data_IF_718365648004
#
_entry.id   IF_718365648004
#
_cell.length_a   1.000
_cell.length_b   1.000
_cell.length_c   1.000
_cell.angle_alpha   90.00
_cell.angle_beta   90.00
_cell.angle_gamma   90.00
#
_symmetry.space_group_name_H-M   'P 1'
#
loop_
_entity.id
_entity.type
_entity.pdbx_description
1 polymer ?
#
# COMPACT_ATOMS: atom_id res chain seq x y z
N UNK A 1 15.76 -20.76 37.41
CA UNK A 1 15.47 -21.68 36.27
C UNK A 1 16.08 -22.13 34.72
N UNK A 2 16.91 -23.00 34.94
CA UNK A 2 17.35 -23.12 33.67
C UNK A 2 17.53 -22.86 32.25
N UNK A 3 17.80 -22.08 31.44
CA UNK A 3 17.35 -21.98 30.02
C UNK A 3 18.16 -23.31 29.29
N UNK A 4 17.27 -24.19 28.44
CA UNK A 4 18.05 -24.83 28.31
C UNK A 4 18.56 -24.40 26.96
N UNK A 5 20.14 -24.19 26.87
CA UNK A 5 20.74 -24.18 25.48
C UNK A 5 20.27 -24.73 24.79
N UNK A 6 20.34 -26.47 24.89
CA UNK A 6 20.12 -26.99 23.15
C UNK A 6 18.71 -26.31 22.44
N UNK A 7 17.58 -25.44 22.72
CA UNK A 7 16.28 -25.65 22.62
C UNK A 7 16.61 -23.44 21.55
N UNK A 8 17.59 -23.05 22.07
CA UNK A 8 17.56 -22.01 21.24
C UNK A 8 18.86 -22.09 20.27
N UNK A 9 19.56 -23.21 20.21
CA UNK A 9 20.82 -23.61 19.02
C UNK A 9 20.00 -24.14 18.00
N UNK A 10 19.39 -25.21 18.44
CA UNK A 10 18.45 -25.53 17.45
C UNK A 10 17.36 -24.80 17.23
N UNK A 11 16.47 -23.81 17.86
CA UNK A 11 15.95 -22.48 16.80
C UNK A 11 16.74 -22.14 15.88
N UNK A 12 17.98 -21.72 16.31
CA UNK A 12 18.35 -20.83 15.30
C UNK A 12 19.05 -21.27 14.28
N UNK A 13 19.37 -22.56 14.20
CA UNK A 13 19.60 -23.98 12.91
C UNK A 13 18.59 -23.78 12.11
N UNK A 14 17.24 -24.37 13.04
CA UNK A 14 15.60 -24.56 11.75
C UNK A 14 15.81 -22.95 11.42
N UNK A 15 15.78 -21.91 12.20
CA UNK A 15 15.45 -20.64 11.68
C UNK A 15 16.22 -20.11 10.14
N UNK A 16 17.64 -20.45 10.28
CA UNK A 16 18.79 -19.71 9.00
C UNK A 16 18.24 -20.72 8.07
N UNK A 17 17.85 -22.04 8.00
CA UNK A 17 17.16 -22.57 6.63
C UNK A 17 15.89 -22.78 6.53
N UNK A 18 14.64 -21.88 7.21
CA UNK A 18 13.60 -22.20 6.95
C UNK A 18 13.27 -20.42 5.64
N UNK A 19 11.87 -20.62 4.95
CA UNK A 19 11.99 -19.29 4.10
C UNK A 19 11.51 -18.88 4.58
N UNK A 20 12.05 -17.13 3.82
CA UNK A 20 11.80 -16.00 4.62
C UNK A 20 10.70 -15.64 4.52
N UNK A 21 9.70 -15.66 3.75
CA UNK A 21 8.09 -15.76 3.73
C UNK A 21 7.54 -16.55 5.33
N UNK A 22 8.07 -17.91 5.56
CA UNK A 22 7.58 -18.35 6.33
C UNK A 22 7.93 -17.77 7.76
N UNK A 23 8.94 -17.15 8.06
CA UNK A 23 9.79 -16.93 9.00
C UNK A 23 9.02 -15.69 9.42
N UNK A 24 8.69 -14.73 8.48
CA UNK A 24 7.58 -13.52 8.37
C UNK A 24 6.39 -14.07 9.46
N UNK A 25 5.59 -14.52 8.88
CA UNK A 25 3.99 -15.39 9.21
C UNK A 25 4.71 -16.05 11.18
N UNK A 26 5.60 -17.06 10.82
CA UNK A 26 5.98 -17.36 12.28
C UNK A 26 6.37 -16.46 13.80
N UNK A 27 6.83 -15.84 12.71
CA UNK A 27 7.68 -14.53 13.96
C UNK A 27 6.19 -13.15 14.56
N UNK A 28 5.18 -13.32 13.41
CA UNK A 28 4.18 -12.44 13.70
C UNK A 28 3.34 -13.22 14.24
N UNK A 29 3.20 -14.38 14.38
CA UNK A 29 2.15 -15.12 15.31
C UNK A 29 2.64 -15.88 16.77
N UNK A 30 3.98 -15.70 16.32
CA UNK A 30 4.99 -16.47 18.12
C UNK A 30 6.08 -15.45 18.34
N UNK A 31 5.50 -14.17 19.15
CA UNK A 31 6.34 -13.13 19.59
C UNK A 31 7.43 -13.84 20.39
N UNK A 32 7.77 -15.12 21.10
CA UNK A 32 8.50 -15.85 21.70
C UNK A 32 9.74 -15.74 21.23
N UNK A 33 9.62 -16.45 19.43
CA UNK A 33 10.72 -16.59 19.19
C UNK A 33 10.91 -15.04 17.97
N UNK A 34 10.43 -14.26 18.18
CA UNK A 34 10.79 -13.20 17.43
C UNK A 34 12.17 -12.47 17.73
N UNK A 35 13.32 -12.58 19.53
CA UNK A 35 14.28 -12.39 19.49
C UNK A 35 15.01 -13.21 18.79
N UNK A 36 15.34 -14.32 18.71
CA UNK A 36 15.82 -15.28 18.18
C UNK A 36 16.16 -15.35 16.88
N UNK A 37 14.80 -14.71 16.10
CA UNK A 37 14.45 -14.79 14.61
C UNK A 37 15.08 -13.50 14.12
N UNK A 38 15.17 -12.20 14.59
CA UNK A 38 16.16 -11.28 14.28
C UNK A 38 17.55 -11.38 14.33
N UNK A 39 18.34 -11.84 15.19
CA UNK A 39 19.50 -12.34 15.47
C UNK A 39 19.85 -13.06 14.48
N UNK A 40 19.00 -14.31 14.16
CA UNK A 40 19.44 -15.59 12.50
C UNK A 40 19.68 -14.47 11.16
N UNK A 41 20.61 -14.62 10.33
CA UNK A 41 20.72 -13.72 9.20
C UNK A 41 19.55 -14.67 8.20
N UNK A 42 18.37 -13.57 7.50
CA UNK A 42 17.84 -13.63 6.41
C UNK A 42 18.35 -14.13 5.66
N UNK A 43 17.50 -15.02 4.80
CA UNK A 43 18.10 -15.54 3.12
C UNK A 43 16.76 -15.42 2.44
N UNK A 44 17.23 -13.83 1.72
CA UNK A 44 16.01 -14.02 0.51
C UNK A 44 16.71 -13.54 -0.66
N UNK A 45 16.33 -14.82 -1.82
CA UNK A 45 16.47 -15.17 -3.01
C UNK A 45 16.40 -13.53 -4.24
N UNK A 46 15.35 -13.57 -4.08
CA UNK A 46 14.62 -12.15 -4.58
C UNK A 46 14.50 -10.85 -3.94
N UNK A 47 14.43 -9.95 -3.95
CA UNK A 47 14.19 -8.57 -3.47
C UNK A 47 13.82 -7.46 -4.57
N UNK A 48 12.95 -6.68 -4.32
CA UNK A 48 12.06 -6.05 -5.07
C UNK A 48 10.76 -5.44 -4.96
N UNK A 49 10.95 -3.75 -5.19
CA UNK A 49 10.43 -2.80 -4.49
C UNK A 49 10.03 -2.23 -5.82
N UNK A 50 8.48 -2.57 -6.08
CA UNK A 50 8.05 -2.45 -7.72
C UNK A 50 7.27 -0.69 -7.15
N UNK A 51 6.63 -0.55 -6.45
CA UNK A 51 6.00 0.61 -5.83
C UNK A 51 6.26 1.50 -4.36
N UNK A 52 5.88 2.46 -4.07
CA UNK A 52 6.11 2.70 -2.52
C UNK A 52 5.49 2.43 -1.49
N UNK A 53 3.95 1.59 -1.68
CA UNK A 53 3.66 0.47 -0.93
C UNK A 53 3.30 -0.55 -1.34
N UNK A 54 4.08 -1.65 -2.38
CA UNK A 54 4.48 -2.28 -1.92
C UNK A 54 5.74 -3.26 -2.56
N UNK A 55 6.45 -4.64 -1.66
CA UNK A 55 7.71 -4.95 -2.15
C UNK A 55 7.38 -6.74 -2.31
N UNK A 56 8.06 -6.76 -2.82
CA UNK A 56 8.15 -8.44 -3.21
C UNK A 56 9.69 -9.01 -2.68
N UNK A 57 9.08 -10.51 -1.60
CA UNK A 57 9.44 -11.15 -1.12
C UNK A 57 10.03 -12.37 -1.56
N UNK A 58 10.94 -13.11 -2.04
CA UNK A 58 10.65 -14.51 -3.46
C UNK A 58 9.96 -14.42 -4.38
N UNK A 59 8.99 -14.79 -3.83
CA UNK A 59 7.47 -14.98 -5.02
C UNK A 59 6.38 -13.85 -4.04
N UNK A 60 6.43 -13.60 -2.90
CA UNK A 60 5.21 -13.05 -2.43
C UNK A 60 5.41 -11.51 -2.38
N UNK A 61 4.06 -11.03 -2.54
CA UNK A 61 4.24 -9.45 -2.33
C UNK A 61 3.49 -8.91 -1.15
N UNK A 62 4.25 -8.09 -0.78
CA UNK A 62 3.37 -7.41 0.94
C UNK A 62 3.15 -5.97 0.38
N UNK A 63 2.05 -5.70 0.66
CA UNK A 63 1.08 -4.79 0.35
C UNK A 63 1.32 -3.78 1.94
N UNK A 64 1.14 -2.78 2.07
CA UNK A 64 0.87 -1.70 2.83
C UNK A 64 -0.15 -0.98 2.61
N UNK A 65 -1.28 -0.65 2.99
CA UNK A 65 -2.41 0.15 3.40
C UNK A 65 -2.87 0.31 4.48
N UNK A 66 -3.56 1.64 4.27
CA UNK A 66 -4.44 2.46 5.71
C UNK A 66 -5.77 1.51 5.17
N UNK A 67 -6.18 0.99 6.48
CA UNK A 67 -7.59 0.12 6.86
C UNK A 67 -8.35 1.32 7.49
N UNK A 68 -9.42 1.83 6.52
CA UNK A 68 -10.22 3.25 6.90
C UNK A 68 -11.71 2.21 7.35
N UNK A 69 -11.65 2.34 9.14
CA UNK A 69 -13.04 1.72 9.42
C UNK A 69 -13.15 3.08 10.53
N UNK A 70 -14.90 3.25 10.75
CA UNK A 70 -15.35 4.73 11.01
C UNK A 70 -16.02 4.24 12.18
N UNK A 71 -16.36 5.20 13.35
CA UNK A 71 -17.17 4.43 14.51
C UNK A 71 -18.60 5.34 13.85
N UNK A 72 -19.70 4.45 14.39
CA UNK A 72 -21.16 4.64 14.15
C UNK A 72 -21.33 4.88 12.57
N UNK A 73 -20.53 4.99 12.02
CA UNK A 73 -21.00 4.87 10.19
C UNK A 73 -21.18 3.77 9.37
N UNK A 74 -22.15 3.69 8.52
CA UNK A 74 -21.22 2.87 7.18
C UNK A 74 -19.89 3.22 6.94
N UNK A 75 -18.92 2.20 6.50
CA UNK A 75 -18.00 2.71 5.79
C UNK A 75 -18.53 2.86 4.20
N UNK A 76 -18.57 4.21 3.48
CA UNK A 76 -18.31 4.60 2.15
C UNK A 76 -18.08 3.40 1.44
N UNK A 77 -19.03 3.00 0.84
CA UNK A 77 -18.67 1.68 -0.39
C UNK A 77 -17.02 2.03 -1.09
N UNK A 78 -16.68 2.83 -1.59
CA UNK A 78 -15.38 3.19 -2.09
C UNK A 78 -14.33 2.51 -0.67
N UNK A 79 -14.58 3.28 0.29
CA UNK A 79 -13.23 2.77 0.98
C UNK A 79 -13.47 1.12 1.41
N UNK A 80 -14.64 0.79 1.38
CA UNK A 80 -15.04 -0.97 1.78
C UNK A 80 -14.06 -1.47 0.89
N UNK A 81 -14.28 -1.23 -0.50
CA UNK A 81 -13.72 -1.80 -1.56
C UNK A 81 -12.11 -1.35 -1.41
N UNK A 82 -11.66 -0.41 -1.13
CA UNK A 82 -10.08 -0.15 -0.41
C UNK A 82 -9.62 -0.78 0.25
N UNK A 83 -10.12 -1.14 1.34
CA UNK A 83 -10.02 -2.44 2.58
C UNK A 83 -9.98 -3.81 2.41
N UNK A 84 -11.18 -4.14 1.39
CA UNK A 84 -11.00 -5.50 1.19
C UNK A 84 -10.10 -5.85 -0.14
N UNK A 85 -9.37 -5.15 -0.40
CA UNK A 85 -8.20 -5.00 -1.73
C UNK A 85 -6.89 -4.52 -0.69
N UNK A 86 -6.77 -4.56 1.02
CA UNK A 86 -5.63 -4.05 1.35
C UNK A 86 -5.45 -2.80 1.87
N UNK A 87 -6.49 -2.41 1.53
CA UNK A 87 -6.30 -0.85 2.19
C UNK A 87 -6.19 0.10 1.45
N UNK A 88 -6.14 1.64 1.64
CA UNK A 88 -6.15 2.65 0.75
C UNK A 88 -4.26 2.81 0.99
N UNK A 89 -3.48 3.27 -0.77
CA UNK A 89 -2.12 3.32 -1.02
C UNK A 89 -1.72 4.26 -0.49
N UNK A 90 -1.71 4.70 0.65
CA UNK A 90 -1.12 6.09 1.19
C UNK A 90 -1.25 6.69 2.72
N UNK A 91 -0.68 7.44 3.04
CA UNK A 91 -1.02 7.63 4.42
C UNK A 91 -2.22 8.62 3.99
N UNK A 92 -2.81 8.86 5.73
CA UNK A 92 -4.44 9.86 5.50
C UNK A 92 -3.79 11.07 6.91
N UNK A 93 -4.48 11.97 6.55
CA UNK A 93 -4.31 12.84 7.34
C UNK A 93 -5.75 12.92 8.23
N UNK A 94 -5.74 13.80 9.51
CA UNK A 94 -6.60 13.71 10.46
C UNK A 94 -8.21 13.95 9.73
N UNK A 95 -8.30 14.29 8.33
CA UNK A 95 -9.64 14.71 7.77
C UNK A 95 -10.02 13.11 6.69
N UNK A 96 -9.10 12.49 6.66
CA UNK A 96 -9.42 11.21 6.15
C UNK A 96 -8.78 11.53 4.56
N UNK A 97 -7.99 12.64 4.04
CA UNK A 97 -7.36 12.76 2.66
C UNK A 97 -6.13 12.26 2.86
N UNK A 98 -5.77 11.68 1.58
CA UNK A 98 -4.08 11.57 1.42
C UNK A 98 -3.06 12.70 1.68
N UNK A 99 -2.17 11.93 3.05
CA UNK A 99 -1.44 13.30 3.29
C UNK A 99 0.15 12.61 2.81
N UNK A 100 0.69 12.81 1.92
CA UNK A 100 2.09 13.42 1.28
C UNK A 100 3.19 13.97 2.04
N UNK A 101 2.88 14.68 3.34
CA UNK A 101 4.07 15.09 4.43
C UNK A 101 5.22 14.70 3.92
N UNK A 102 5.08 13.23 4.37
CA UNK A 102 6.39 12.20 4.85
C UNK A 102 7.17 12.18 3.79
N UNK A 103 6.49 12.44 2.41
CA UNK A 103 7.29 12.01 1.32
C UNK A 103 8.37 12.54 0.73
N UNK A 104 9.91 11.92 1.19
CA UNK A 104 11.16 12.66 0.81
C UNK A 104 11.48 12.68 2.47
N UNK A 105 11.07 12.73 3.14
CA UNK A 105 11.66 12.75 4.70
C UNK A 105 12.81 11.51 4.79
N UNK A 106 13.89 11.90 4.96
CA UNK A 106 14.86 10.73 5.65
C UNK A 106 15.12 10.46 6.52
N UNK A 107 15.00 9.52 8.12
CA UNK A 107 14.83 9.04 8.75
C UNK A 107 16.23 8.73 9.25
N UNK A 108 16.94 8.33 10.39
CA UNK A 108 18.34 7.11 10.76
C UNK A 108 17.50 5.75 10.73
N UNK A 109 18.22 5.28 10.05
CA UNK A 109 17.88 4.09 9.60
C UNK A 109 17.28 3.43 8.17
N UNK A 110 16.87 4.88 7.36
CA UNK A 110 16.07 4.54 6.09
C UNK A 110 17.35 3.93 4.61
N UNK A 111 16.71 3.42 4.02
CA UNK A 111 17.66 3.09 2.98
C UNK A 111 17.10 3.80 1.71
N UNK A 112 17.97 4.64 1.12
CA UNK A 112 17.67 5.20 -0.14
C UNK A 112 18.35 4.38 -1.27
N UNK A 113 17.00 3.93 -1.88
CA UNK A 113 17.34 3.64 -3.05
C UNK A 113 17.28 4.81 -4.40
N UNK A 114 18.61 5.18 -5.18
CA UNK A 114 18.81 6.14 -6.10
C UNK A 114 17.75 5.44 -7.58
N UNK A 115 16.72 5.86 -7.69
CA UNK A 115 15.60 5.27 -8.59
C UNK A 115 15.49 6.92 -9.23
N UNK A 116 16.21 7.13 -10.28
CA UNK A 116 16.22 8.83 -11.21
C UNK A 116 14.47 8.60 -11.46
N UNK A 117 13.61 7.45 -11.89
CA UNK A 117 12.06 7.81 -11.54
C UNK A 117 11.40 8.14 -10.34
N UNK A 118 12.05 8.12 -9.37
CA UNK A 118 10.89 8.49 -8.43
C UNK A 118 11.32 9.96 -8.12
N UNK A 119 11.53 10.74 -8.77
CA UNK A 119 11.32 12.07 -8.99
C UNK A 119 10.18 12.99 -8.99
N UNK A 120 9.20 12.19 -7.90
CA UNK A 120 7.85 12.54 -7.93
C UNK A 120 7.29 12.86 -6.52
N UNK A 121 8.55 13.69 -5.99
CA UNK A 121 7.46 14.71 -4.85
C UNK A 121 6.85 15.38 -5.55
N UNK A 122 5.56 15.36 -5.86
CA UNK A 122 4.79 16.09 -6.00
C UNK A 122 4.49 16.55 -4.64
N UNK A 123 5.16 17.88 -4.05
CA UNK A 123 4.29 18.53 -2.72
C UNK A 123 2.92 18.19 -2.74
N UNK A 124 2.26 18.81 -1.83
CA UNK A 124 0.69 19.18 -2.11
C UNK A 124 1.06 20.63 -2.70
N UNK A 125 1.13 20.30 -4.19
CA UNK A 125 0.96 21.63 -4.98
C UNK A 125 0.01 22.41 -4.16
N UNK A 126 0.18 23.47 -4.40
CA UNK A 126 -1.07 24.75 -4.28
C UNK A 126 -2.26 24.26 -5.13
N UNK A 127 -1.80 23.60 -6.50
CA UNK A 127 -2.96 22.81 -7.07
C UNK A 127 -3.50 21.82 -6.49
N UNK A 128 -3.31 21.00 -5.41
CA UNK A 128 -4.25 20.27 -4.54
C UNK A 128 -5.15 20.67 -3.72
N UNK A 129 -4.70 21.80 -3.15
CA UNK A 129 -5.78 22.88 -2.31
C UNK A 129 -6.86 23.54 -3.10
N UNK A 130 -6.23 24.26 -4.21
CA UNK A 130 -7.39 24.60 -5.25
C UNK A 130 -7.98 23.63 -5.81
N UNK A 131 -7.31 22.05 -6.42
CA UNK A 131 -8.69 21.55 -6.89
C UNK A 131 -9.37 20.83 -5.70
N UNK A 132 -9.26 20.78 -4.57
CA UNK A 132 -10.08 20.54 -3.35
C UNK A 132 -11.04 21.44 -3.03
N UNK A 133 -11.19 22.18 -2.94
CA UNK A 133 -11.46 23.63 -2.96
C UNK A 133 -12.61 23.99 -4.16
N UNK A 134 -12.19 23.65 -5.40
CA UNK A 134 -13.18 23.46 -6.03
C UNK A 134 -13.97 22.13 -5.89
N UNK A 135 -13.76 21.43 -5.65
CA UNK A 135 -14.01 20.04 -5.72
C UNK A 135 -15.41 20.21 -4.21
N UNK A 136 -14.95 21.02 -3.14
CA UNK A 136 -15.70 20.88 -1.93
C UNK A 136 -17.23 22.32 -2.83
N UNK A 137 -16.42 23.78 -3.20
CA UNK A 137 -17.65 24.37 -3.83
C UNK A 137 -18.89 23.54 -4.93
N UNK A 138 -18.12 22.89 -5.74
CA UNK A 138 -19.15 21.47 -6.53
C UNK A 138 -19.94 20.77 -5.74
N UNK A 139 -19.46 20.10 -4.93
CA UNK A 139 -20.06 19.19 -3.90
C UNK A 139 -21.33 19.94 -3.28
N UNK A 140 -21.11 21.51 -2.61
CA UNK A 140 -21.96 22.24 -2.11
C UNK A 140 -22.96 22.60 -2.18
N UNK A 141 -22.47 23.01 -4.17
CA UNK A 141 -23.65 23.35 -5.10
C UNK A 141 -24.70 21.91 -5.49
N UNK A 142 -23.94 20.96 -5.60
CA UNK A 142 -25.35 19.96 -5.87
C UNK A 142 -25.83 19.83 -5.06
N UNK A 143 -25.35 19.52 -3.51
CA UNK A 143 -26.63 19.22 -2.08
C UNK A 143 -27.25 20.29 -1.86
N UNK A 144 -27.00 21.33 -2.55
CA UNK A 144 -27.65 22.54 -2.15
C UNK A 144 -29.00 22.45 -3.22
N UNK A 145 -28.63 22.00 -4.67
CA UNK A 145 -29.30 21.86 -5.66
C UNK A 145 -30.69 20.82 -5.51
N UNK A 146 -30.01 19.61 -4.98
CA UNK A 146 -31.10 18.70 -4.39
C UNK A 146 -31.64 19.06 -2.97
N UNK A 147 -31.47 19.93 -2.05
CA UNK A 147 -32.29 20.46 -1.42
C UNK A 147 -33.20 21.61 -2.02
N UNK A 148 -33.36 21.87 -2.97
CA UNK A 148 -34.36 23.00 -3.78
C UNK A 148 -33.85 24.69 -3.67
N UNK A 149 -32.28 24.54 -2.73
CA UNK A 149 -32.29 26.16 -2.80
C UNK A 149 -31.61 26.41 -3.84
N UNK A 150 -31.71 27.61 -4.13
CA UNK A 150 -31.32 28.38 -5.12
C UNK A 150 -29.92 28.02 -5.47
N UNK A 151 -28.87 28.08 -6.46
CA UNK A 151 -27.64 27.84 -5.92
C UNK A 151 -26.85 29.09 -7.37
N UNK A 152 -25.72 29.56 -7.26
CA UNK A 152 -25.24 30.20 -8.63
C UNK A 152 -24.93 29.08 -9.32
N UNK A 153 -24.92 29.33 -10.86
CA UNK A 153 -24.93 27.95 -11.37
C UNK A 153 -22.71 28.13 -11.55
N UNK A 154 -21.92 26.85 -11.45
CA UNK A 154 -20.78 26.90 -11.53
C UNK A 154 -20.94 26.16 -12.39
N UNK A 155 -19.51 26.39 -13.38
CA UNK A 155 -19.34 25.88 -14.43
C UNK A 155 -18.28 24.84 -14.38
N UNK A 156 -19.41 23.77 -14.43
CA UNK A 156 -18.82 22.02 -14.28
C UNK A 156 -18.07 21.63 -15.41
N UNK A 157 -16.41 21.23 -15.33
CA UNK A 157 -15.49 20.74 -16.35
C UNK A 157 -15.65 19.56 -16.32
N UNK A 158 -15.45 18.97 -17.47
CA UNK A 158 -14.84 17.10 -17.52
C UNK A 158 -14.06 16.89 -16.58
N UNK A 159 -13.43 17.34 -15.58
CA UNK A 159 -12.44 16.71 -14.64
C UNK A 159 -13.45 16.61 -13.50
N UNK A 160 -14.47 17.48 -13.18
CA UNK A 160 -15.08 17.50 -12.25
C UNK A 160 -16.14 16.34 -12.51
N UNK A 161 -16.65 16.35 -13.68
CA UNK A 161 -17.22 14.76 -13.91
C UNK A 161 -16.41 13.72 -13.58
N UNK A 162 -15.47 13.69 -14.30
CA UNK A 162 -14.54 12.65 -13.59
C UNK A 162 -14.72 12.17 -12.04
N UNK A 163 -14.12 13.43 -11.45
CA UNK A 163 -14.00 12.77 -9.38
C UNK A 163 -15.61 12.43 -9.57
N UNK A 164 -16.71 13.56 -9.73
CA UNK A 164 -18.38 13.18 -9.82
C UNK A 164 -18.56 11.60 -9.55
N UNK A 165 -18.02 11.24 -10.91
CA UNK A 165 -18.40 9.57 -11.16
C UNK A 165 -17.69 8.56 -10.66
N UNK A 166 -16.62 8.52 -10.29
CA UNK A 166 -15.76 8.36 -8.76
C UNK A 166 -16.25 7.91 -7.87
N UNK A 167 -17.35 8.64 -7.22
CA UNK A 167 -18.31 9.08 -5.84
C UNK A 167 -19.74 8.21 -6.76
N UNK A 168 -20.23 8.09 -7.78
CA UNK A 168 -21.64 7.43 -7.91
C UNK A 168 -21.03 5.63 -8.59
N UNK A 169 -19.72 5.65 -9.16
CA UNK A 169 -19.11 4.31 -9.45
C UNK A 169 -18.81 3.19 -8.41
N UNK A 170 -18.91 4.13 -7.20
CA UNK A 170 -18.80 3.38 -5.75
C UNK A 170 -20.24 2.54 -5.27
N UNK A 171 -21.53 3.11 -6.08
CA UNK A 171 -22.54 2.36 -5.39
C UNK A 171 -22.81 1.58 -6.37
N UNK A 172 -22.38 0.43 -7.24
CA UNK A 172 -22.44 -0.12 -8.51
C UNK A 172 -22.50 -1.64 -7.45
N UNK A 173 -22.99 -2.48 -7.46
CA UNK A 173 -23.01 -3.63 -6.63
C UNK A 173 -21.94 -4.51 -7.52
N UNK A 174 -20.85 -4.30 -6.99
CA UNK A 174 -19.51 -5.95 -7.26
C UNK A 174 -19.92 -7.17 -6.29
N UNK A 175 -20.96 -7.67 -6.25
CA UNK A 175 -21.04 -8.75 -5.72
C UNK A 175 -19.71 -9.86 -6.32
N UNK A 176 -18.37 -9.94 -6.32
CA UNK A 176 -17.61 -10.53 -6.22
C UNK A 176 -17.32 -10.83 -4.63
N UNK A 177 -17.31 -12.10 -4.50
CA UNK A 177 -16.80 -12.51 -3.03
C UNK A 177 -15.85 -11.96 -2.54
N UNK A 178 -15.35 -11.19 -1.78
CA UNK A 178 -13.90 -11.40 -1.00
C UNK A 178 -13.11 -12.63 -0.74
N UNK A 179 -12.11 -12.96 -1.19
CA UNK A 179 -11.22 -13.91 -0.44
C UNK A 179 -10.48 -13.53 0.80
N UNK A 180 -10.14 -13.98 1.63
CA UNK A 180 -9.59 -13.35 3.00
C UNK A 180 -8.01 -13.75 3.06
N UNK A 181 -7.13 -12.60 3.33
CA UNK A 181 -5.80 -13.30 3.24
C UNK A 181 -5.33 -14.73 2.55
N UNK A 182 -5.58 -14.68 1.27
CA UNK A 182 -4.58 -16.15 0.46
C UNK A 182 -4.12 -15.62 -0.49
N UNK A 183 -2.49 -15.48 -0.26
CA UNK A 183 -1.44 -16.00 -1.07
C UNK A 183 -2.35 -16.13 -2.87
N UNK A 184 -1.82 -15.04 -3.38
CA UNK A 184 -1.44 -15.14 -4.51
C UNK A 184 -0.21 -15.72 -5.11
N UNK A 185 -0.05 -17.49 -4.90
CA UNK A 185 0.77 -18.11 -5.92
C UNK A 185 1.08 -16.96 -7.12
N UNK A 186 1.36 -16.19 -7.97
CA UNK A 186 1.95 -16.11 -9.41
C UNK A 186 2.17 -17.01 -9.70
N UNK A 187 1.16 -17.86 -10.68
CA UNK A 187 1.69 -18.70 -11.98
C UNK A 187 1.82 -17.99 -13.23
N UNK A 188 3.52 -17.54 -13.29
CA UNK A 188 3.57 -16.74 -14.56
C UNK A 188 4.62 -18.05 -15.06
N UNK A 189 4.02 -18.53 -15.71
CA UNK A 189 4.53 -18.84 -17.11
C UNK A 189 5.58 -17.80 -17.85
N UNK A 190 6.69 -17.84 -17.34
CA UNK A 190 7.62 -16.80 -18.10
C UNK A 190 7.52 -17.42 -19.52
N UNK A 191 6.64 -16.53 -20.59
CA UNK A 191 7.09 -16.58 -21.74
C UNK A 191 8.42 -15.41 -21.88
N UNK A 192 9.87 -16.27 -22.11
CA UNK A 192 11.31 -15.76 -22.81
C UNK A 192 10.68 -14.82 -23.64
N UNK A 193 10.77 -14.00 -23.76
CA UNK A 193 11.09 -12.76 -25.19
C UNK A 193 12.55 -12.59 -24.66
N UNK A 194 13.06 -13.26 -25.29
CA UNK A 194 14.92 -13.07 -25.74
C UNK A 194 14.72 -11.69 -26.40
N UNK A 195 14.92 -10.67 -25.98
CA UNK A 195 15.36 -9.45 -25.93
C UNK A 195 16.19 -8.59 -25.24
N UNK A 196 17.35 -9.03 -25.96
CA UNK A 196 19.11 -8.43 -25.42
C UNK A 196 19.12 -6.99 -25.13
N UNK A 197 19.35 -6.52 -23.94
CA UNK A 197 20.04 -5.69 -23.32
C UNK A 197 21.61 -6.03 -22.52
N UNK A 198 22.10 -6.01 -23.10
CA UNK A 198 23.56 -5.93 -22.78
C UNK A 198 23.56 -4.69 -21.86
N UNK A 199 24.23 -4.90 -20.50
CA UNK A 199 24.51 -4.38 -20.04
C UNK A 199 26.01 -4.92 -18.62
N UNK A 200 27.11 -4.17 -18.94
CA UNK A 200 28.31 -5.18 -18.27
C UNK A 200 29.02 -4.36 -17.21
N UNK A 201 28.51 -4.87 -15.84
CA UNK A 201 29.42 -4.84 -14.78
C UNK A 201 30.20 -5.88 -14.35
N UNK A 202 31.31 -5.52 -15.10
CA UNK A 202 32.50 -6.70 -14.24
C UNK A 202 33.18 -5.61 -12.50
N UNK A 203 33.34 -7.11 -11.94
CA UNK A 203 32.79 -6.86 -10.24
C UNK A 203 34.86 -6.32 -10.23
N UNK A 204 35.18 -5.52 -9.51
CA UNK A 204 36.60 -5.43 -8.87
C UNK A 204 36.34 -5.97 -7.52
#
# INVERSE_FOLDING_TARGET
MESKPFQYDCLKAVLKHMDANLRFELSARVPAIQKTEKIVPLKINRLYFSSPYEFEVNNTIYKFGTYRNYIGNEIVPKHQIENENGGFAGDLDEFGNEDNSSIGIVTPGDLIFHDESFHMGFPRSLHSFESKERELKVLEALLAEKQGKSVKPIKITDRDYRILNSYKNSSVDYKTPAIPLTKRRSSSTIHKDDSVYNCPFKWA
#
